data_IF_641949402222
#
_entry.id   IF_641949402222
#
_cell.length_a   1.000
_cell.length_b   1.000
_cell.length_c   1.000
_cell.angle_alpha   90.00
_cell.angle_beta   90.00
_cell.angle_gamma   90.00
#
_symmetry.space_group_name_H-M   'P 1'
#
loop_
_entity.id
_entity.type
_entity.pdbx_description
1 polymer ?
#
# COMPACT_ATOMS: atom_id res chain seq x y z
N UNK A 1 26.56 11.20 -17.30
CA UNK A 1 25.19 11.48 -16.45
C UNK A 1 24.22 11.96 -17.27
N UNK A 2 23.43 11.57 -17.29
CA UNK A 2 22.35 12.62 -18.22
C UNK A 2 21.46 13.91 -16.70
N UNK A 3 22.23 15.16 -17.13
CA UNK A 3 21.42 16.01 -16.12
C UNK A 3 19.97 15.05 -15.33
N UNK A 4 19.89 15.04 -14.29
CA UNK A 4 18.64 15.14 -13.47
C UNK A 4 17.61 16.66 -13.92
N UNK A 5 16.29 16.14 -13.96
CA UNK A 5 15.21 16.86 -13.47
C UNK A 5 15.31 17.65 -12.30
N UNK A 6 15.25 19.18 -12.27
CA UNK A 6 15.38 19.38 -10.90
C UNK A 6 13.88 19.37 -10.23
N UNK A 7 12.87 19.16 -11.36
CA UNK A 7 11.61 18.91 -10.26
C UNK A 7 11.32 17.17 -10.43
N UNK A 8 11.85 16.12 -10.46
CA UNK A 8 11.95 14.92 -10.05
C UNK A 8 11.75 14.62 -8.63
N UNK A 9 12.28 15.55 -7.80
CA UNK A 9 12.10 15.48 -6.35
C UNK A 9 10.75 15.80 -5.73
N UNK A 10 10.23 16.87 -6.27
CA UNK A 10 9.18 17.83 -5.98
C UNK A 10 8.00 16.75 -6.56
N UNK A 11 8.54 15.74 -7.87
CA UNK A 11 7.25 14.92 -8.36
C UNK A 11 7.48 13.56 -7.75
N UNK A 12 8.28 12.99 -7.22
CA UNK A 12 8.44 11.76 -6.28
C UNK A 12 7.69 12.33 -4.92
N UNK A 13 7.62 13.63 -4.17
CA UNK A 13 6.85 13.58 -3.41
C UNK A 13 5.41 14.03 -3.64
N UNK A 14 4.95 14.36 -4.52
CA UNK A 14 3.74 14.51 -5.73
C UNK A 14 3.29 13.18 -5.61
N UNK A 15 3.65 12.20 -6.03
CA UNK A 15 3.32 10.77 -5.82
C UNK A 15 3.19 9.93 -4.91
N UNK A 16 3.98 10.61 -4.15
CA UNK A 16 3.67 10.33 -1.95
C UNK A 16 2.18 10.37 -2.08
N UNK A 17 1.85 11.55 -2.29
CA UNK A 17 0.78 12.51 -1.22
C UNK A 17 -0.35 11.40 -2.42
N UNK A 18 -0.37 11.71 -3.78
CA UNK A 18 -1.37 11.30 -4.15
C UNK A 18 -1.80 9.18 -4.91
N UNK A 19 -0.86 8.81 -3.64
CA UNK A 19 -0.80 7.46 -3.89
C UNK A 19 -2.19 6.86 -3.07
N UNK A 20 -2.05 7.32 -1.72
CA UNK A 20 -3.64 7.22 -0.63
C UNK A 20 -4.49 7.88 -0.73
N UNK A 21 -4.14 9.19 -0.81
CA UNK A 21 -5.62 10.32 -0.20
C UNK A 21 -6.74 9.79 -1.14
N UNK A 22 -6.46 9.57 -2.37
CA UNK A 22 -7.98 9.71 -3.58
C UNK A 22 -8.59 8.27 -2.99
N UNK A 23 -8.01 7.21 -2.73
CA UNK A 23 -9.02 5.82 -2.30
C UNK A 23 -9.38 5.99 -0.73
N UNK A 24 -8.23 6.45 0.08
CA UNK A 24 -8.49 6.20 1.71
C UNK A 24 -9.49 7.40 2.45
N UNK A 25 -9.53 8.23 1.58
CA UNK A 25 -10.46 9.35 2.30
C UNK A 25 -11.77 8.84 1.48
N UNK A 26 -12.39 8.14 0.67
CA UNK A 26 -13.59 7.87 0.47
C UNK A 26 -14.57 7.00 1.67
N UNK A 27 -14.30 6.17 2.11
CA UNK A 27 -15.04 5.83 3.13
C UNK A 27 -15.38 6.54 4.25
N UNK A 28 -14.68 7.60 4.65
CA UNK A 28 -14.94 8.50 5.61
C UNK A 28 -16.32 9.17 5.23
N UNK A 29 -16.58 9.22 4.04
CA UNK A 29 -17.81 10.01 3.38
C UNK A 29 -18.41 9.01 2.77
N UNK A 30 -18.66 8.06 3.02
CA UNK A 30 -19.40 7.26 1.89
C UNK A 30 -21.41 7.05 2.05
N UNK A 31 -21.71 7.88 3.72
CA UNK A 31 -23.07 7.90 3.68
C UNK A 31 -23.33 9.04 3.20
N UNK A 32 -22.47 10.48 3.23
CA UNK A 32 -22.95 11.63 2.36
C UNK A 32 -22.79 11.32 0.98
N UNK A 33 -21.81 10.24 0.45
CA UNK A 33 -22.05 10.15 -0.96
C UNK A 33 -23.53 9.27 -1.45
N UNK A 34 -23.88 8.37 -0.71
CA UNK A 34 -25.13 7.41 -0.39
C UNK A 34 -26.48 8.36 -0.52
N UNK A 35 -26.45 9.40 0.43
CA UNK A 35 -27.47 10.33 0.45
C UNK A 35 -27.29 11.35 -0.90
N UNK A 36 -26.28 11.76 -1.16
CA UNK A 36 -26.23 12.44 -2.40
C UNK A 36 -26.22 12.21 -3.54
N UNK A 37 -26.52 10.90 -3.64
CA UNK A 37 -26.57 9.83 -5.31
C UNK A 37 -28.30 9.04 -5.29
N UNK A 38 -28.58 9.08 -3.95
CA UNK A 38 -30.10 8.72 -3.77
C UNK A 38 -30.23 7.07 -3.48
N UNK A 39 -28.64 6.57 -3.09
CA UNK A 39 -28.74 4.73 -2.99
C UNK A 39 -28.37 4.57 -2.00
N UNK A 40 -28.85 2.96 -1.63
CA UNK A 40 -28.17 2.74 -0.49
C UNK A 40 -26.75 2.74 0.27
N UNK A 41 -26.08 2.87 1.23
CA UNK A 41 -24.70 2.51 1.64
C UNK A 41 -24.28 1.28 1.42
N UNK A 42 -24.70 0.41 1.47
CA UNK A 42 -24.68 -0.93 0.85
C UNK A 42 -24.13 -1.28 -0.34
N UNK A 43 -24.63 -0.72 -1.16
CA UNK A 43 -24.40 -0.24 -2.87
C UNK A 43 -23.02 0.03 -3.05
N UNK A 44 -22.48 0.79 -2.33
CA UNK A 44 -21.32 1.39 -1.87
C UNK A 44 -20.25 0.94 -1.46
N UNK A 45 -20.53 -0.42 -0.57
CA UNK A 45 -19.36 -1.06 -0.41
C UNK A 45 -18.16 -1.41 -1.07
N UNK A 46 -18.48 -2.13 -2.11
CA UNK A 46 -17.24 -2.34 -2.83
C UNK A 46 -16.18 -1.31 -4.08
N UNK A 47 -16.79 -0.12 -3.71
CA UNK A 47 -16.15 1.09 -3.68
C UNK A 47 -14.45 0.52 -3.13
N UNK A 48 -14.51 0.37 -2.15
CA UNK A 48 -13.45 -0.14 -1.30
C UNK A 48 -12.59 -1.41 -1.48
N UNK A 49 -13.44 -2.45 -2.61
CA UNK A 49 -12.39 -3.16 -2.75
C UNK A 49 -11.57 -2.69 -4.51
N UNK A 50 -12.57 -2.22 -5.42
CA UNK A 50 -11.99 -2.21 -6.72
C UNK A 50 -10.77 -1.31 -6.71
N UNK A 51 -10.07 -0.70 -5.82
CA UNK A 51 -8.64 -0.46 -5.79
C UNK A 51 -7.76 -1.55 -6.02
N UNK A 52 -8.47 -2.29 -5.08
CA UNK A 52 -7.35 -3.92 -4.77
C UNK A 52 -7.46 -4.70 -5.46
N UNK A 53 -8.78 -4.74 -6.50
CA UNK A 53 -8.89 -5.47 -7.73
C UNK A 53 -7.76 -5.02 -8.81
N UNK A 54 -7.96 -3.61 -8.83
CA UNK A 54 -7.17 -2.89 -10.07
C UNK A 54 -5.49 -2.99 -9.92
N UNK A 55 -5.52 -3.25 -8.30
CA UNK A 55 -4.16 -3.30 -8.62
C UNK A 55 -3.18 -5.06 -8.80
N UNK A 56 -4.38 -5.86 -8.36
CA UNK A 56 -4.27 -7.28 -8.95
C UNK A 56 -3.85 -7.11 -10.59
N UNK A 57 -4.85 -6.51 -11.25
CA UNK A 57 -5.03 -6.60 -12.62
C UNK A 57 -3.98 -6.00 -13.55
N UNK A 58 -3.65 -4.19 -12.77
CA UNK A 58 -3.01 -3.88 -13.65
C UNK A 58 -1.39 -3.56 -12.81
N UNK A 59 -0.67 -4.03 -12.00
CA UNK A 59 0.63 -4.08 -11.32
C UNK A 59 1.28 -4.86 -12.55
N UNK A 60 0.83 -5.85 -13.07
CA UNK A 60 1.84 -6.34 -14.15
C UNK A 60 1.76 -5.79 -15.23
N UNK A 61 0.73 -5.21 -15.96
CA UNK A 61 0.89 -4.08 -17.08
C UNK A 61 2.01 -2.80 -16.96
N UNK A 62 2.22 -2.45 -16.10
CA UNK A 62 3.02 -1.26 -15.87
C UNK A 62 4.83 -1.63 -16.18
N UNK A 63 5.50 -2.54 -15.51
CA UNK A 63 6.91 -2.40 -16.54
C UNK A 63 6.87 -2.94 -17.77
N UNK A 64 5.38 -3.27 -18.70
CA UNK A 64 5.53 -3.29 -20.06
C UNK A 64 5.34 -2.39 -20.68
N UNK A 65 4.49 -1.53 -20.11
CA UNK A 65 4.26 0.26 -20.81
C UNK A 65 5.27 1.06 -20.53
N UNK A 66 6.09 0.62 -19.23
CA UNK A 66 7.19 1.82 -19.04
C UNK A 66 8.64 1.58 -19.77
N UNK A 67 8.41 0.25 -20.91
CA UNK A 67 8.94 -0.27 -21.54
C UNK A 67 8.98 0.10 -23.02
N UNK A 68 7.71 0.38 -22.97
CA UNK A 68 7.59 1.22 -24.38
C UNK A 68 7.69 2.55 -24.40
N UNK A 69 7.00 2.99 -23.31
CA UNK A 69 6.71 4.48 -23.16
C UNK A 69 7.62 5.72 -22.85
N UNK A 70 8.43 4.89 -21.85
CA UNK A 70 9.47 5.10 -20.73
C UNK A 70 8.81 5.55 -19.26
N UNK A 71 9.34 5.98 -18.76
CA UNK A 71 8.75 5.94 -16.67
C UNK A 71 7.96 7.07 -16.66
N UNK A 72 9.13 8.39 -17.01
CA UNK A 72 8.72 9.79 -17.12
C UNK A 72 7.50 9.91 -17.78
N UNK A 73 7.21 9.40 -19.23
CA UNK A 73 6.17 9.53 -20.16
C UNK A 73 4.62 8.91 -19.53
N UNK A 74 4.91 7.48 -19.36
CA UNK A 74 4.08 6.95 -18.35
C UNK A 74 3.43 7.20 -17.60
N UNK A 75 4.48 7.85 -16.59
CA UNK A 75 3.77 8.51 -14.86
C UNK A 75 2.99 9.86 -15.64
N UNK A 76 3.36 10.29 -16.56
CA UNK A 76 2.48 11.94 -17.10
C UNK A 76 1.26 11.22 -17.35
N UNK A 77 1.18 10.28 -18.29
CA UNK A 77 0.10 9.40 -18.76
C UNK A 77 -0.71 9.39 -17.72
N UNK A 78 -0.62 8.28 -16.79
CA UNK A 78 -1.03 7.67 -15.18
C UNK A 78 -1.82 8.76 -14.45
N UNK A 79 -1.16 9.75 -14.44
CA UNK A 79 -1.16 11.18 -13.72
C UNK A 79 -2.78 11.74 -14.54
N UNK A 80 -2.58 11.78 -15.84
CA UNK A 80 -3.74 13.00 -16.59
C UNK A 80 -4.64 11.97 -16.20
N UNK A 81 -4.81 10.30 -16.15
CA UNK A 81 -6.30 9.07 -16.49
C UNK A 81 -6.55 9.09 -14.76
N UNK A 82 -5.70 9.70 -13.54
CA UNK A 82 -5.68 9.49 -12.43
C UNK A 82 -6.26 11.19 -11.75
N UNK A 83 -6.58 12.45 -12.52
CA UNK A 83 -6.76 13.38 -12.89
C UNK A 83 -8.75 12.94 -13.50
N UNK A 84 -8.28 12.80 -14.67
CA UNK A 84 -9.84 12.52 -14.95
C UNK A 84 -10.49 11.25 -14.30
N UNK A 85 -9.96 10.62 -13.84
CA UNK A 85 -10.79 9.57 -13.02
C UNK A 85 -11.26 9.76 -11.81
N UNK A 86 -10.53 10.85 -11.34
CA UNK A 86 -10.73 11.83 -9.54
C UNK A 86 -12.19 12.11 -9.98
N UNK A 87 -12.12 13.04 -11.21
CA UNK A 87 -12.95 14.14 -10.98
C UNK A 87 -14.64 13.62 -11.38
N UNK A 88 -13.89 12.63 -12.76
CA UNK A 88 -15.49 12.21 -12.88
C UNK A 88 -16.32 11.51 -12.12
N UNK A 89 -16.35 10.80 -10.75
CA UNK A 89 -16.49 10.54 -9.24
C UNK A 89 -17.81 11.13 -9.26
N UNK A 90 -17.71 12.57 -9.35
CA UNK A 90 -18.66 13.53 -8.88
C UNK A 90 -20.04 13.83 -9.74
N UNK A 91 -20.08 12.86 -11.08
CA UNK A 91 -21.05 13.11 -11.93
C UNK A 91 -22.29 12.03 -11.43
N UNK A 92 -22.24 11.11 -11.63
CA UNK A 92 -23.18 10.41 -11.56
C UNK A 92 -22.65 8.95 -10.45
N UNK A 93 -23.89 7.58 -10.34
CA UNK A 93 -22.80 6.31 -9.83
C UNK A 93 -22.06 5.71 -11.09
N UNK A 94 -22.32 5.78 -11.87
CA UNK A 94 -21.74 4.69 -13.04
C UNK A 94 -20.20 5.37 -12.95
N UNK A 95 -20.60 6.88 -13.19
CA UNK A 95 -18.53 8.07 -13.18
C UNK A 95 -18.26 7.36 -11.69
N UNK A 96 -19.04 7.39 -10.79
CA UNK A 96 -18.19 6.95 -9.50
C UNK A 96 -17.73 5.86 -9.58
N UNK A 97 -17.97 4.80 -10.04
CA UNK A 97 -17.65 3.40 -10.02
C UNK A 97 -16.89 3.19 -11.13
N UNK A 98 -16.30 3.79 -12.55
CA UNK A 98 -15.71 3.93 -13.66
C UNK A 98 -14.85 4.86 -12.98
N UNK A 99 -14.44 5.82 -12.33
CA UNK A 99 -13.84 6.62 -11.90
C UNK A 99 -12.85 6.10 -10.81
N UNK A 100 -13.33 5.20 -9.59
CA UNK A 100 -12.79 4.58 -8.45
C UNK A 100 -11.92 3.67 -9.64
N UNK A 101 -12.45 2.92 -10.48
CA UNK A 101 -11.73 1.88 -11.50
C UNK A 101 -10.44 2.43 -11.79
N UNK A 102 -10.28 3.65 -12.29
CA UNK A 102 -9.21 4.35 -12.98
C UNK A 102 -8.58 4.82 -12.09
N UNK A 103 -8.70 5.20 -10.31
CA UNK A 103 -7.83 5.71 -9.88
C UNK A 103 -7.09 4.53 -8.92
N UNK A 104 -7.81 3.34 -8.87
CA UNK A 104 -7.05 2.03 -8.89
C UNK A 104 -6.52 1.34 -9.47
N UNK A 105 -6.31 1.90 -10.89
CA UNK A 105 -5.56 0.89 -11.64
C UNK A 105 -4.35 2.14 -11.74
N UNK A 106 -4.68 3.59 -12.19
CA UNK A 106 -3.47 4.78 -11.99
C UNK A 106 -2.80 4.51 -10.82
N UNK A 107 -3.44 4.06 -9.21
CA UNK A 107 -2.67 3.77 -8.17
C UNK A 107 -1.34 2.45 -8.71
N UNK A 108 -2.05 1.49 -9.08
CA UNK A 108 -1.01 0.67 -9.03
C UNK A 108 -0.15 0.89 -9.61
N UNK A 109 0.13 1.65 -11.03
CA UNK A 109 0.86 1.58 -11.72
C UNK A 109 1.75 2.64 -11.08
N UNK A 110 1.84 3.63 -10.19
CA UNK A 110 2.67 4.69 -9.57
C UNK A 110 3.56 3.53 -7.88
N UNK A 111 2.60 2.67 -7.64
CA UNK A 111 3.29 1.87 -6.21
C UNK A 111 4.63 0.65 -7.31
N UNK A 112 4.33 0.23 -8.91
CA UNK A 112 4.88 -0.80 -9.26
C UNK A 112 6.35 0.55 -10.15
N UNK A 113 6.03 0.99 -10.16
CA UNK A 113 7.41 2.19 -11.00
C UNK A 113 7.93 3.11 -10.59
N UNK A 114 7.10 3.67 -9.03
CA UNK A 114 7.85 4.54 -8.07
C UNK A 114 9.28 4.18 -7.52
N UNK A 115 9.55 2.83 -7.44
CA UNK A 115 10.83 2.20 -6.67
C UNK A 115 11.76 2.07 -7.82
N UNK A 116 10.97 1.87 -8.84
CA UNK A 116 11.99 2.32 -10.09
C UNK A 116 12.68 3.39 -10.54
N UNK A 117 11.78 4.61 -10.47
CA UNK A 117 11.95 5.49 -10.63
C UNK A 117 12.90 6.03 -9.32
N UNK A 118 13.41 5.86 -8.19
CA UNK A 118 13.63 5.97 -7.21
C UNK A 118 15.09 4.97 -7.45
N UNK A 119 15.50 4.48 -8.11
CA UNK A 119 16.55 3.44 -8.36
C UNK A 119 16.71 4.19 -9.49
N UNK A 120 16.63 4.50 -10.29
CA UNK A 120 16.76 5.36 -11.92
C UNK A 120 17.46 6.43 -11.69
N UNK A 121 17.02 7.28 -10.75
CA UNK A 121 17.37 8.58 -10.39
C UNK A 121 18.13 8.84 -9.60
N UNK A 122 17.99 8.17 -8.22
CA UNK A 122 18.59 8.53 -6.91
C UNK A 122 19.70 6.96 -6.18
N UNK A 123 20.38 6.17 -6.89
CA UNK A 123 21.17 4.89 -6.94
C UNK A 123 21.51 4.77 -5.28
N UNK A 124 22.20 5.98 -5.20
CA UNK A 124 23.12 6.25 -3.83
C UNK A 124 22.30 6.67 -2.34
N UNK A 125 21.28 6.79 -2.98
CA UNK A 125 20.25 7.45 -1.68
C UNK A 125 18.66 6.77 -1.64
N UNK A 126 18.97 5.47 -2.22
CA UNK A 126 17.59 4.84 -1.90
C UNK A 126 16.82 5.08 -1.17
N UNK A 127 17.67 4.50 -0.14
CA UNK A 127 16.34 4.38 1.60
C UNK A 127 15.70 5.74 1.95
N UNK A 128 16.34 6.97 1.23
CA UNK A 128 15.94 8.51 1.86
C UNK A 128 15.19 8.76 0.71
N UNK A 129 14.89 8.49 -0.38
CA UNK A 129 13.86 8.62 -0.84
C UNK A 129 12.35 8.00 -0.81
N UNK A 130 12.93 6.95 -0.27
CA UNK A 130 11.92 5.32 -0.21
C UNK A 130 10.93 6.15 0.99
N UNK A 131 11.88 6.49 1.87
CA UNK A 131 11.12 7.04 3.28
C UNK A 131 10.27 8.74 3.15
N UNK A 132 10.94 9.00 2.29
CA UNK A 132 10.04 9.87 1.54
C UNK A 132 8.38 10.04 1.44
N UNK A 133 8.77 9.47 0.35
CA UNK A 133 7.62 9.02 -0.55
C UNK A 133 6.64 8.01 0.58
N UNK A 134 7.17 6.83 1.07
CA UNK A 134 6.15 6.21 1.56
C UNK A 134 5.69 6.83 3.03
N UNK A 135 6.58 8.29 3.91
CA UNK A 135 6.00 8.61 4.74
C UNK A 135 4.73 10.54 4.81
N UNK A 136 4.91 10.42 3.24
CA UNK A 136 4.16 11.48 2.45
C UNK A 136 2.82 10.64 2.52
N UNK A 137 2.84 9.08 1.99
CA UNK A 137 1.61 8.78 1.25
C UNK A 137 0.83 8.44 2.78
N UNK A 138 1.60 7.86 3.65
CA UNK A 138 0.61 8.14 4.80
C UNK A 138 0.32 9.20 5.57
N UNK A 139 0.99 10.15 5.96
CA UNK A 139 0.56 11.69 6.20
C UNK A 139 -0.50 12.16 4.84
N UNK A 140 -0.67 12.02 3.87
CA UNK A 140 -1.37 12.46 2.99
C UNK A 140 -2.96 11.69 3.45
N UNK A 141 -2.57 10.67 3.45
CA UNK A 141 -4.15 9.05 3.84
C UNK A 141 -4.47 10.06 4.90
N UNK A 142 -3.81 10.53 6.18
CA UNK A 142 -4.63 10.50 7.27
C UNK A 142 -4.99 12.28 7.28
N UNK A 143 -4.26 13.09 6.79
CA UNK A 143 -4.64 14.22 6.77
C UNK A 143 -6.16 14.12 5.88
N UNK A 144 -6.39 13.87 4.90
CA UNK A 144 -7.31 13.69 4.07
C UNK A 144 -8.58 13.07 4.39
N UNK A 145 -8.19 11.90 5.27
CA UNK A 145 -9.11 11.17 6.14
C UNK A 145 -9.97 12.26 6.92
N UNK A 146 -9.05 12.66 8.06
CA UNK A 146 -9.21 13.64 8.94
C UNK A 146 -10.09 15.20 8.59
N UNK A 147 -9.66 15.32 7.30
CA UNK A 147 -10.56 16.62 6.59
C UNK A 147 -12.14 16.59 5.88
N UNK A 148 -11.78 14.70 5.69
CA UNK A 148 -13.03 14.23 4.72
C UNK A 148 -14.63 15.14 5.06
N UNK A 149 -14.72 14.53 6.61
CA UNK A 149 -16.08 14.89 7.00
C UNK A 149 -16.50 16.45 7.58
N UNK A 150 -14.89 17.26 7.67
CA UNK A 150 -15.08 18.98 8.31
C UNK A 150 -15.63 19.39 6.82
N UNK A 151 -15.05 19.06 5.76
CA UNK A 151 -15.08 19.73 4.22
C UNK A 151 -16.62 19.24 4.04
N UNK A 152 -16.92 18.19 4.14
CA UNK A 152 -18.07 17.53 3.58
C UNK A 152 -19.37 18.01 4.03
N UNK A 153 -19.24 18.49 5.77
CA UNK A 153 -20.19 19.45 6.52
C UNK A 153 -20.28 20.23 6.14
N UNK A 154 -19.11 21.05 5.95
CA UNK A 154 -19.47 22.59 5.49
C UNK A 154 -19.90 22.66 3.95
N UNK A 155 -19.55 21.93 3.26
CA UNK A 155 -19.62 21.98 2.00
C UNK A 155 -20.74 20.96 1.24
N UNK A 156 -20.12 19.95 0.38
CA UNK A 156 -20.11 18.73 0.20
C UNK A 156 -19.52 17.70 -0.13
N UNK A 157 -19.80 16.24 -0.58
CA UNK A 157 -19.08 15.39 -1.05
C UNK A 157 -18.17 15.67 -2.01
N UNK A 158 -19.29 15.92 -2.90
CA UNK A 158 -18.55 16.54 -4.44
C UNK A 158 -17.56 17.33 -4.54
N UNK A 159 -17.42 18.42 -3.22
CA UNK A 159 -16.25 19.58 -3.28
C UNK A 159 -15.34 19.06 -2.54
N UNK A 160 -15.63 18.22 -1.72
CA UNK A 160 -14.36 17.31 -0.68
C UNK A 160 -13.18 16.78 -2.28
N UNK A 161 -14.25 15.46 -2.92
CA UNK A 161 -13.68 15.03 -4.15
C UNK A 161 -12.90 16.07 -4.97
N UNK A 162 -13.23 17.29 -5.42
CA UNK A 162 -12.82 17.60 -6.46
C UNK A 162 -11.46 18.86 -5.88
N UNK A 163 -11.82 19.11 -4.68
CA UNK A 163 -10.15 19.13 -3.86
C UNK A 163 -9.16 17.92 -3.51
N UNK A 164 -9.48 16.80 -3.90
CA UNK A 164 -8.63 15.80 -4.27
C UNK A 164 -8.12 16.05 -5.25
N UNK A 165 -8.93 15.83 -6.17
CA UNK A 165 -8.66 15.67 -7.71
C UNK A 165 -7.80 17.00 -7.98
N UNK A 166 -7.70 18.22 -7.27
CA UNK A 166 -6.56 19.19 -7.51
C UNK A 166 -5.64 18.99 -6.89
N UNK A 167 -5.46 18.49 -5.88
CA UNK A 167 -4.32 17.76 -5.27
C UNK A 167 -3.52 17.03 -6.60
N UNK A 168 -4.29 16.01 -7.17
CA UNK A 168 -4.09 15.08 -8.15
C UNK A 168 -3.73 15.94 -9.60
N UNK A 169 -4.67 17.42 -9.70
CA UNK A 169 -3.76 18.38 -10.62
C UNK A 169 -2.49 18.60 -10.65
N UNK A 170 -2.39 18.86 -9.32
CA UNK A 170 -1.08 20.01 -9.02
C UNK A 170 -0.01 18.73 -9.32
N UNK A 171 -0.33 17.58 -8.81
CA UNK A 171 0.72 16.42 -8.71
C UNK A 171 0.94 16.26 -10.01
N UNK A 172 0.41 16.10 -11.61
CA UNK A 172 0.03 15.83 -12.59
C UNK A 172 1.45 17.36 -13.34
N UNK A 173 1.05 18.40 -12.86
CA UNK A 173 1.53 19.35 -13.28
C UNK A 173 2.99 19.95 -13.06
N UNK A 174 3.28 19.75 -11.73
CA UNK A 174 4.67 18.93 -11.22
C UNK A 174 5.25 18.36 -11.98
N UNK A 175 4.38 17.44 -12.06
CA UNK A 175 5.18 16.28 -12.97
C UNK A 175 5.50 16.38 -14.25
N UNK A 176 5.29 17.23 -15.17
CA UNK A 176 5.31 17.73 -16.52
C UNK A 176 6.25 17.71 -17.18
N UNK A 177 7.52 18.74 -16.50
CA UNK A 177 8.91 18.56 -16.94
C UNK A 177 9.69 17.90 -16.73
N UNK A 178 9.02 16.69 -16.47
CA UNK A 178 10.00 14.93 -15.95
C UNK A 178 10.17 14.61 -17.36
N UNK A 179 9.16 14.94 -18.12
CA UNK A 179 8.61 14.08 -19.52
C UNK A 179 10.03 14.21 -20.36
N UNK A 180 10.29 15.60 -20.50
CA UNK A 180 11.49 16.08 -21.10
C UNK A 180 13.08 14.80 -20.57
N UNK A 181 13.09 14.48 -19.68
CA UNK A 181 13.96 13.51 -19.42
C UNK A 181 13.44 12.03 -19.13
N UNK A 182 13.24 11.75 -20.34
CA UNK A 182 12.22 10.38 -20.02
C UNK A 182 13.69 9.12 -19.93
N UNK A 183 13.74 8.00 -19.34
CA UNK A 183 14.08 7.02 -19.18
C UNK A 183 13.17 5.84 -19.59
N UNK A 184 13.83 5.15 -20.80
CA UNK A 184 13.48 4.10 -21.21
C UNK A 184 14.12 3.09 -20.57
N UNK A 185 13.72 1.98 -20.49
CA UNK A 185 14.23 0.48 -19.94
C UNK A 185 15.26 0.32 -21.22
N UNK A 186 16.67 0.03 -21.37
CA UNK A 186 17.28 -0.06 -21.87
C UNK A 186 16.98 -1.66 -22.37
N UNK A 187 16.23 -1.89 -23.78
CA UNK A 187 16.49 -2.86 -24.50
C UNK A 187 17.64 -3.91 -24.26
N UNK A 188 17.40 -5.20 -23.38
CA UNK A 188 18.10 -5.97 -22.79
C UNK A 188 19.07 -6.83 -24.49
N UNK A 189 19.92 -6.55 -24.34
CA UNK A 189 20.40 -7.59 -26.03
C UNK A 189 20.20 -8.99 -25.81
N UNK A 190 19.31 -9.46 -26.92
CA UNK A 190 18.56 -10.20 -27.24
C UNK A 190 20.10 -11.34 -26.83
N UNK A 191 19.90 -12.12 -25.43
CA UNK A 191 21.22 -12.93 -25.63
C UNK A 191 21.23 -13.62 -24.33
N UNK A 192 20.75 -12.88 -23.49
CA UNK A 192 20.64 -13.40 -22.01
C UNK A 192 18.95 -13.82 -21.96
N UNK A 193 19.14 -14.93 -21.90
CA UNK A 193 17.44 -15.83 -21.60
C UNK A 193 17.56 -15.52 -20.30
N UNK A 194 16.15 -14.29 -20.17
CA UNK A 194 15.78 -14.14 -18.73
C UNK A 194 15.02 -15.28 -18.46
N UNK A 195 15.47 -15.93 -17.70
CA UNK A 195 14.37 -17.05 -16.58
C UNK A 195 13.26 -15.86 -16.27
N UNK A 196 12.37 -16.63 -17.01
CA UNK A 196 11.13 -16.04 -16.43
C UNK A 196 11.24 -15.78 -14.71
N UNK A 197 10.59 -14.73 -14.42
CA UNK A 197 10.72 -14.42 -13.01
C UNK A 197 10.26 -14.87 -12.06
N UNK A 198 9.08 -15.69 -13.16
CA UNK A 198 8.11 -16.56 -11.94
C UNK A 198 8.30 -18.06 -11.92
N UNK A 199 9.62 -18.27 -12.33
CA UNK A 199 10.54 -19.67 -12.02
C UNK A 199 11.94 -18.96 -11.02
N UNK A 200 12.31 -17.94 -10.75
CA UNK A 200 12.92 -17.20 -9.84
C UNK A 200 12.30 -17.28 -8.45
N UNK A 201 12.78 -18.75 -7.56
CA UNK A 201 11.86 -18.81 -6.12
C UNK A 201 12.45 -18.12 -5.09
N UNK A 202 13.34 -16.65 -5.68
CA UNK A 202 13.53 -16.00 -4.52
C UNK A 202 12.28 -14.19 -4.87
N UNK A 203 12.11 -14.29 -6.05
CA UNK A 203 10.97 -13.79 -6.42
C UNK A 203 9.74 -14.20 -5.55
N UNK A 204 9.45 -15.66 -5.86
CA UNK A 204 7.74 -16.24 -5.53
C UNK A 204 8.51 -16.08 -3.97
N UNK A 205 9.37 -16.56 -3.54
CA UNK A 205 9.73 -15.84 -1.98
C UNK A 205 8.80 -14.42 -1.27
N UNK A 206 9.89 -13.44 -2.35
CA UNK A 206 8.77 -11.72 -2.29
C UNK A 206 7.32 -11.73 -2.60
N UNK A 207 7.06 -12.38 -3.65
CA UNK A 207 5.19 -12.37 -3.86
C UNK A 207 5.00 -12.68 -2.71
N UNK A 208 4.87 -14.47 -2.09
CA UNK A 208 4.20 -14.73 -1.17
C UNK A 208 4.53 -13.47 -0.01
N UNK A 209 5.98 -13.13 0.58
CA UNK A 209 5.62 -11.91 1.15
C UNK A 209 5.11 -10.78 1.28
N UNK A 210 4.85 -10.38 -0.02
CA UNK A 210 3.76 -9.53 -0.55
C UNK A 210 2.67 -9.87 -0.46
N UNK A 211 2.07 -11.26 -0.58
CA UNK A 211 0.30 -11.50 -0.36
C UNK A 211 0.23 -11.66 1.70
N UNK A 212 1.09 -11.78 1.70
CA UNK A 212 0.75 -12.35 3.11
C UNK A 212 0.71 -11.48 4.33
N UNK A 213 1.83 -10.00 4.37
CA UNK A 213 1.79 -9.18 4.74
C UNK A 213 0.76 -8.42 4.40
N UNK A 214 0.19 -7.94 3.07
CA UNK A 214 -0.83 -7.46 3.02
C UNK A 214 -2.71 -8.58 3.58
N UNK A 215 -2.85 -9.58 3.47
CA UNK A 215 -3.10 -10.35 4.27
C UNK A 215 -3.28 -9.98 5.58
N UNK A 216 -2.01 -9.93 6.66
CA UNK A 216 -2.38 -9.44 8.18
C UNK A 216 -2.68 -8.19 7.89
N UNK A 217 -2.27 -6.85 7.36
CA UNK A 217 -2.68 -5.68 7.29
C UNK A 217 -4.07 -5.48 7.03
N UNK A 218 -4.87 -6.23 5.94
CA UNK A 218 -6.10 -5.38 5.35
C UNK A 218 -6.86 -6.48 6.48
N UNK A 219 -6.84 -8.08 7.19
CA UNK A 219 -7.67 -8.58 7.94
C UNK A 219 -7.37 -7.83 9.15
N UNK A 220 -6.57 -7.05 9.76
CA UNK A 220 -6.32 -6.55 11.01
C UNK A 220 -6.68 -5.55 11.30
N UNK A 221 -7.01 -4.59 9.63
CA UNK A 221 -7.36 -3.70 10.39
C UNK A 221 -9.10 -3.69 9.63
N UNK A 222 -9.39 -4.62 9.31
CA UNK A 222 -11.21 -4.88 8.77
C UNK A 222 -11.49 -5.60 10.28
N UNK A 223 -10.80 -6.12 11.02
CA UNK A 223 -11.94 -7.23 12.39
C UNK A 223 -11.17 -6.69 13.32
N UNK A 224 -10.25 -6.28 13.76
CA UNK A 224 -9.86 -5.86 15.12
C UNK A 224 -10.77 -4.60 15.68
N UNK A 225 -11.34 -4.03 14.95
CA UNK A 225 -12.42 -3.20 15.81
C UNK A 225 -13.43 -4.17 16.06
N UNK A 226 -14.15 -4.88 15.07
CA UNK A 226 -15.18 -5.91 15.56
C UNK A 226 -14.89 -7.01 16.71
N UNK A 227 -13.34 -7.36 16.47
CA UNK A 227 -13.36 -8.18 17.60
C UNK A 227 -12.76 -7.41 19.18
N UNK A 228 -12.80 -6.47 19.10
CA UNK A 228 -12.50 -5.07 20.45
C UNK A 228 -13.87 -5.22 20.84
N UNK A 229 -14.88 -4.91 20.11
CA UNK A 229 -16.23 -4.68 20.38
C UNK A 229 -16.76 -6.52 20.87
N UNK A 230 -16.70 -7.66 20.33
CA UNK A 230 -16.74 -8.71 20.59
C UNK A 230 -16.30 -9.42 22.37
N UNK A 231 -15.57 -8.77 22.56
CA UNK A 231 -14.59 -8.78 23.96
C UNK A 231 -15.54 -7.63 25.12
N UNK A 232 -16.68 -6.70 24.13
CA UNK A 232 -17.33 -5.68 25.12
C UNK A 232 -16.87 -4.53 25.10
N UNK A 233 -16.38 -3.98 24.39
CA UNK A 233 -15.83 -2.58 24.36
C UNK A 233 -16.92 -2.03 23.89
N UNK A 234 -17.05 -0.53 23.49
CA UNK A 234 -18.28 0.33 23.30
C UNK A 234 -17.50 0.19 21.59
N UNK A 235 -18.09 0.88 20.85
CA UNK A 235 -17.77 1.43 19.57
C UNK A 235 -16.83 2.81 19.73
N UNK A 236 -16.75 3.77 20.63
CA UNK A 236 -15.80 4.72 20.92
C UNK A 236 -14.61 4.39 21.28
N UNK A 237 -14.36 3.16 22.22
CA UNK A 237 -13.29 2.77 22.32
C UNK A 237 -12.73 2.05 21.47
N UNK A 238 -13.29 0.71 20.83
CA UNK A 238 -12.87 -0.07 19.50
C UNK A 238 -11.99 1.28 18.21
N UNK A 239 -13.25 2.31 18.15
CA UNK A 239 -12.68 3.49 17.14
C UNK A 239 -11.16 4.01 17.47
N UNK A 240 -10.99 3.97 18.82
CA UNK A 240 -10.00 5.01 19.33
C UNK A 240 -8.77 3.61 19.10
N UNK A 241 -8.63 2.70 19.57
CA UNK A 241 -7.92 1.63 19.63
C UNK A 241 -7.13 1.37 18.17
N UNK A 242 -8.40 1.33 16.85
CA UNK A 242 -8.14 1.61 15.47
C UNK A 242 -7.49 2.92 15.33
N UNK A 243 -7.59 3.65 15.70
CA UNK A 243 -7.07 5.19 15.93
C UNK A 243 -5.48 5.09 16.08
N UNK A 244 -4.84 4.26 16.95
CA UNK A 244 -3.98 4.27 17.38
C UNK A 244 -3.14 3.12 16.72
N UNK A 245 -3.92 2.45 16.37
CA UNK A 245 -3.11 1.52 15.42
C UNK A 245 -2.73 1.86 13.64
N UNK A 246 -3.55 3.13 13.53
CA UNK A 246 -3.28 3.86 12.39
C UNK A 246 -2.38 4.46 12.65
N UNK A 247 -1.99 5.48 13.49
CA UNK A 247 -1.16 6.58 14.27
C UNK A 247 0.26 6.10 14.73
N UNK A 248 0.48 4.26 14.73
CA UNK A 248 2.03 3.86 14.60
C UNK A 248 2.14 3.65 13.74
N UNK A 249 1.43 3.47 12.68
CA UNK A 249 2.25 3.57 11.05
C UNK A 249 3.17 4.40 10.50
N UNK A 250 2.67 5.91 10.85
CA UNK A 250 3.50 7.02 10.40
C UNK A 250 4.47 6.70 11.03
N UNK A 251 5.53 6.57 12.35
CA UNK A 251 6.37 6.68 12.36
C UNK A 251 7.57 5.55 11.80
N UNK A 252 6.67 4.32 11.73
CA UNK A 252 7.33 3.18 11.34
C UNK A 252 7.14 3.11 9.66
N UNK A 253 6.66 4.03 8.87
CA UNK A 253 7.19 4.41 7.79
C UNK A 253 8.30 4.97 7.64
N UNK A 254 8.68 6.12 8.47
CA UNK A 254 9.98 6.69 8.18
C UNK A 254 10.89 6.01 8.66
N UNK A 255 10.75 5.58 9.68
CA UNK A 255 11.80 4.79 10.32
C UNK A 255 12.60 3.40 10.06
N UNK A 256 11.57 2.49 9.14
CA UNK A 256 12.16 1.30 8.34
C UNK A 256 12.75 1.80 7.51
N UNK A 257 12.49 2.22 6.32
CA UNK A 257 13.58 2.39 5.33
C UNK A 257 14.78 3.08 5.45
N UNK A 258 14.82 4.17 6.74
CA UNK A 258 15.67 4.70 6.81
C UNK A 258 16.66 3.86 7.56
N UNK A 259 16.70 3.15 8.99
CA UNK A 259 17.68 2.26 9.41
C UNK A 259 17.83 0.96 8.21
N UNK A 260 16.69 0.14 7.78
CA UNK A 260 17.28 -0.99 6.76
C UNK A 260 18.07 -0.78 5.57
N UNK A 261 17.75 0.12 5.13
CA UNK A 261 18.92 1.00 3.66
C UNK A 261 20.56 0.96 3.92
N UNK A 262 20.64 1.00 4.93
CA UNK A 262 22.01 0.96 5.81
C UNK A 262 22.41 -0.28 6.41
N UNK A 263 21.62 -1.26 6.54
CA UNK A 263 22.13 -2.42 7.28
C UNK A 263 22.25 -3.56 6.59
N UNK A 264 23.50 -4.16 6.68
CA UNK A 264 23.65 -5.73 6.00
C UNK A 264 22.23 -6.72 5.81
N UNK A 265 22.41 -7.89 5.03
CA UNK A 265 21.05 -8.42 4.90
C UNK A 265 20.55 -9.17 5.85
N UNK A 266 21.82 -10.06 7.09
CA UNK A 266 21.61 -10.46 8.05
C UNK A 266 21.00 -10.08 8.88
N UNK A 267 21.41 -8.58 9.22
CA UNK A 267 21.05 -7.42 10.38
C UNK A 267 19.46 -7.20 9.45
N UNK A 268 19.13 -6.79 8.36
CA UNK A 268 17.83 -6.68 7.79
C UNK A 268 16.57 -7.70 8.31
N UNK A 269 17.03 -9.06 8.26
CA UNK A 269 16.45 -9.85 8.30
C UNK A 269 16.40 -10.03 10.02
N UNK A 270 17.16 -10.03 10.72
CA UNK A 270 16.79 -10.54 11.95
C UNK A 270 16.01 -8.76 12.74
N UNK A 271 16.02 -7.61 12.45
CA UNK A 271 15.03 -6.84 12.94
C UNK A 271 13.81 -7.21 12.48
N UNK A 272 13.60 -7.61 11.03
CA UNK A 272 12.15 -7.56 10.54
C UNK A 272 11.72 -9.08 11.50
N UNK A 273 12.54 -9.82 11.58
CA UNK A 273 12.17 -11.13 11.97
C UNK A 273 11.52 -10.94 13.65
N UNK A 274 12.61 -10.07 14.31
CA UNK A 274 11.98 -9.68 15.39
C UNK A 274 10.93 -8.38 15.29
N UNK A 275 10.64 -7.61 14.59
CA UNK A 275 9.62 -6.93 14.37
C UNK A 275 8.14 -7.78 13.93
N UNK A 276 8.30 -8.46 13.34
CA UNK A 276 7.66 -9.71 13.39
C UNK A 276 7.10 -10.53 14.27
N UNK A 277 7.45 -11.07 15.06
CA UNK A 277 7.49 -11.66 16.35
C UNK A 277 6.60 -10.87 17.60
N UNK A 278 6.63 -9.24 17.52
CA UNK A 278 5.30 -8.93 17.73
C UNK A 278 4.01 -8.99 17.21
N UNK A 279 3.80 -9.40 15.91
CA UNK A 279 2.68 -9.82 15.84
C UNK A 279 2.09 -11.01 16.57
N UNK A 280 3.03 -12.21 16.76
CA UNK A 280 2.72 -13.18 17.22
C UNK A 280 2.48 -12.88 18.59
N UNK A 281 3.11 -11.93 19.60
CA UNK A 281 3.11 -12.04 20.71
C UNK A 281 1.63 -10.99 21.09
N UNK A 282 1.27 -9.73 20.11
CA UNK A 282 0.20 -9.32 19.91
C UNK A 282 -0.97 -10.01 19.60
N UNK A 283 -1.32 -10.90 18.73
CA UNK A 283 -1.90 -12.02 18.62
C UNK A 283 -2.43 -13.21 19.60
N UNK A 284 -1.43 -13.70 19.81
CA UNK A 284 -0.87 -14.30 21.67
C UNK A 284 -1.81 -13.55 22.76
N UNK A 285 -1.65 -12.43 22.85
CA UNK A 285 -2.21 -11.36 23.60
C UNK A 285 -3.84 -11.22 23.70
N UNK A 286 -3.67 -11.19 22.75
CA UNK A 286 -5.40 -10.54 21.74
C UNK A 286 -6.57 -12.00 22.74
N UNK A 287 -6.16 -13.25 22.38
CA UNK A 287 -6.01 -14.72 22.84
C UNK A 287 -6.35 -14.87 24.65
N UNK A 288 -5.67 -14.14 24.94
CA UNK A 288 -5.55 -14.16 26.72
C UNK A 288 -5.80 -12.97 27.66
N UNK A 289 -5.77 -11.93 27.03
CA UNK A 289 -5.96 -9.94 27.73
C UNK A 289 -7.36 -10.48 28.20
N UNK A 290 -7.04 -10.11 29.57
CA UNK A 290 -8.88 -9.73 30.11
C UNK A 290 -9.68 -8.50 29.56
N UNK A 291 -10.21 -8.26 29.54
CA UNK A 291 -11.32 -7.02 29.01
C UNK A 291 -10.69 -5.90 29.77
N UNK A 292 -9.38 -4.85 29.63
CA UNK A 292 -8.87 -3.89 29.79
C UNK A 292 -8.58 -2.91 28.93
N UNK A 293 -8.98 -1.44 28.46
CA UNK A 293 -8.61 -0.80 27.67
C UNK A 293 -7.26 -0.44 27.61
N UNK A 294 -6.59 0.75 28.69
CA UNK A 294 -5.28 0.12 28.14
C UNK A 294 -4.64 -0.96 27.23
N UNK A 295 -4.87 -2.00 28.09
CA UNK A 295 -3.51 -3.55 27.43
C UNK A 295 -4.22 -3.45 26.21
N UNK A 296 -5.41 -3.53 25.93
CA UNK A 296 -5.85 -3.67 24.48
C UNK A 296 -5.97 -2.21 23.79
N UNK A 297 -5.43 -1.20 24.36
CA UNK A 297 -5.04 -0.58 23.13
C UNK A 297 -3.40 -0.83 23.03
N UNK A 298 -2.62 -0.62 23.99
CA UNK A 298 -1.06 -1.45 23.86
C UNK A 298 -1.28 -2.56 22.77
N UNK A 299 -1.62 -3.40 22.93
CA UNK A 299 -1.83 -4.26 21.85
C UNK A 299 -2.28 -3.82 20.61
N UNK A 300 -3.41 -2.97 20.50
CA UNK A 300 -3.29 -2.55 18.96
C UNK A 300 -1.89 -2.07 18.36
N UNK A 301 -1.38 -1.15 19.44
CA UNK A 301 0.02 -0.47 18.99
C UNK A 301 0.74 -1.61 18.83
N UNK A 302 1.22 -2.28 19.62
CA UNK A 302 2.16 -3.81 19.73
C UNK A 302 1.28 -4.57 17.88
N UNK A 303 0.54 -4.56 17.20
CA UNK A 303 0.26 -5.32 16.28
C UNK A 303 0.06 -4.46 14.76
N UNK A 304 -0.14 -2.70 15.32
CA UNK A 304 0.21 -1.92 14.30
C UNK A 304 1.90 -1.50 14.03
N UNK A 305 3.09 -2.15 15.33
CA UNK A 305 4.23 -1.23 15.21
C UNK A 305 5.05 -2.23 13.82
N UNK A 306 4.41 -3.79 14.29
CA UNK A 306 5.07 -4.51 13.12
C UNK A 306 4.52 -4.96 11.79
N UNK A 307 2.78 -4.59 11.79
CA UNK A 307 2.15 -4.90 10.67
C UNK A 307 3.38 -3.20 9.37
N UNK A 308 3.15 -2.43 10.14
CA UNK A 308 4.08 -1.04 9.91
C UNK A 308 4.66 -0.88 8.94
N UNK A 309 5.76 -1.74 9.57
CA UNK A 309 6.96 -1.95 9.30
C UNK A 309 7.18 -2.92 8.06
N UNK A 310 6.51 -3.79 8.02
CA UNK A 310 6.20 -4.77 6.23
C UNK A 310 6.22 -4.28 5.16
N UNK A 311 5.38 -2.99 4.91
CA UNK A 311 5.46 -2.64 3.26
C UNK A 311 6.51 -1.72 3.39
N UNK A 312 7.18 -0.83 4.13
CA UNK A 312 8.33 0.02 3.61
C UNK A 312 9.34 -1.37 3.35
N UNK A 313 9.31 -2.29 4.20
CA UNK A 313 9.98 -3.19 3.85
C UNK A 313 10.45 -3.90 2.72
N UNK A 314 8.82 -3.91 1.88
CA UNK A 314 8.96 -4.67 0.59
C UNK A 314 9.33 -3.37 0.04
N UNK A 315 9.00 -2.58 -0.16
CA UNK A 315 8.90 -1.43 -1.20
C UNK A 315 10.94 -1.31 -1.09
N UNK A 316 11.62 -0.61 0.01
CA UNK A 316 12.64 -0.74 0.38
C UNK A 316 13.08 -2.12 -0.76
N UNK A 317 12.82 -3.43 -0.10
CA UNK A 317 13.37 -4.37 -0.78
C UNK A 317 13.30 -4.46 -2.53
N UNK A 318 12.45 -4.50 -3.46
CA UNK A 318 12.64 -3.96 -4.74
C UNK A 318 13.75 -3.34 -4.96
N UNK A 319 14.32 -2.36 -4.42
CA UNK A 319 15.05 -1.48 -5.08
C UNK A 319 16.49 -1.94 -4.47
N UNK A 320 16.44 -2.52 -3.29
CA UNK A 320 17.61 -3.11 -2.87
C UNK A 320 18.48 -4.49 -3.50
N UNK A 321 17.06 -5.20 -3.68
CA UNK A 321 17.31 -7.01 -4.05
C UNK A 321 17.38 -6.70 -5.83
N UNK A 322 17.32 -5.76 -6.46
CA UNK A 322 17.49 -5.62 -8.36
C UNK A 322 19.02 -4.90 -8.66
N UNK A 323 19.09 -5.28 -9.60
CA UNK A 323 20.70 -4.75 -10.29
C UNK A 323 20.14 -3.22 -10.68
N UNK A 324 18.62 -3.40 -11.33
CA UNK A 324 18.61 -2.25 -12.19
C UNK A 324 17.18 -1.34 -12.22
N UNK A 325 16.79 -0.35 -12.71
CA UNK A 325 15.19 -0.21 -12.71
C UNK A 325 14.26 -0.81 -13.47
N UNK A 326 14.60 -1.45 -14.60
CA UNK A 326 13.71 -2.34 -15.32
C UNK A 326 13.89 -3.82 -14.14
N UNK A 327 14.28 -4.37 -13.20
CA UNK A 327 14.73 -5.63 -12.67
C UNK A 327 13.31 -5.15 -11.83
N UNK A 328 13.54 -3.64 -10.65
CA UNK A 328 13.01 -3.53 -9.75
C UNK A 328 11.55 -3.43 -9.89
N UNK A 329 11.30 -2.69 -11.28
CA UNK A 329 10.21 -2.74 -11.87
C UNK A 329 9.26 -3.99 -11.93
N UNK A 330 10.04 -5.33 -12.95
CA UNK A 330 9.71 -6.84 -12.78
C UNK A 330 9.24 -7.20 -11.39
N UNK A 331 9.79 -7.29 -10.53
CA UNK A 331 9.90 -7.51 -9.35
C UNK A 331 8.40 -6.71 -8.82
N UNK A 332 8.88 -5.64 -8.85
CA UNK A 332 7.57 -5.16 -7.83
C UNK A 332 5.96 -5.48 -8.64
N UNK A 333 6.13 -5.24 -9.76
CA UNK A 333 4.78 -5.41 -10.82
C UNK A 333 4.13 -6.88 -10.45
N UNK A 334 5.31 -8.27 -10.04
CA UNK A 334 4.86 -9.57 -10.00
C UNK A 334 4.41 -9.36 -8.54
N UNK A 335 5.17 -9.22 -7.50
CA UNK A 335 5.05 -9.10 -6.32
C UNK A 335 3.30 -7.99 -5.86
N UNK A 336 3.36 -7.48 -6.59
CA UNK A 336 2.29 -7.08 -5.86
C UNK A 336 0.95 -7.53 -7.09
N UNK A 337 1.16 -7.71 -8.39
CA UNK A 337 -0.01 -8.83 -8.73
C UNK A 337 -0.24 -9.63 -8.17
N UNK A 338 0.76 -10.90 -7.56
CA UNK A 338 0.33 -11.88 -6.66
C UNK A 338 0.09 -11.74 -5.43
N UNK A 339 0.63 -10.50 -4.97
CA UNK A 339 0.37 -10.31 -3.55
C UNK A 339 -1.34 -9.74 -3.15
N UNK A 340 -1.57 -9.01 -3.99
CA UNK A 340 -2.64 -8.26 -4.25
C UNK A 340 -4.48 -9.12 -4.19
N UNK A 341 -3.86 -10.11 -5.73
CA UNK A 341 -4.57 -11.30 -5.65
C UNK A 341 -4.57 -12.07 -4.35
N UNK A 342 -3.45 -12.27 -3.50
CA UNK A 342 -3.74 -13.00 -2.40
C UNK A 342 -4.51 -12.72 -1.34
N UNK A 343 -4.17 -11.16 -1.13
CA UNK A 343 -4.51 -10.23 -0.34
C UNK A 343 -6.15 -10.38 -0.25
N UNK A 344 -6.66 -10.50 -1.51
CA UNK A 344 -8.23 -10.14 -1.90
C UNK A 344 -9.23 -11.34 -1.06
N UNK A 345 -8.21 -12.27 -0.70
CA UNK A 345 -9.19 -13.27 0.11
C UNK A 345 -9.05 -13.60 1.33
N UNK A 346 -8.11 -12.39 1.95
CA UNK A 346 -7.86 -12.90 3.76
C UNK A 346 -8.68 -12.34 4.28
N UNK A 347 -9.16 -10.92 4.24
CA UNK A 347 -10.63 -10.29 4.50
C UNK A 347 -11.56 -11.16 5.50
N UNK A 348 -12.07 -11.48 3.63
CA UNK A 348 -13.66 -12.46 3.59
C UNK A 348 -13.40 -13.64 3.75
N UNK A 349 -12.57 -14.73 3.30
CA UNK A 349 -12.49 -15.93 4.29
C UNK A 349 -12.14 -16.24 5.26
N UNK A 350 -10.76 -14.97 6.29
CA UNK A 350 -11.09 -15.28 7.57
C UNK A 350 -11.99 -14.86 8.51
N UNK A 351 -12.82 -13.75 7.85
CA UNK A 351 -13.62 -13.15 8.72
C UNK A 351 -15.24 -14.30 8.68
N UNK A 352 -15.62 -15.08 7.80
CA UNK A 352 -16.28 -16.71 7.63
C UNK A 352 -15.81 -17.28 9.01
N UNK A 353 -15.06 -17.67 10.07
CA UNK A 353 -14.22 -17.85 10.70
C UNK A 353 -15.31 -17.55 12.14
N UNK A 354 -15.66 -16.59 11.91
CA UNK A 354 -16.58 -16.03 13.43
C UNK A 354 -17.85 -16.88 13.10
N UNK A 355 -19.21 -16.58 12.16
CA UNK A 355 -20.33 -17.46 11.91
C UNK A 355 -20.52 -19.05 11.67
N UNK A 356 -19.04 -19.47 11.77
CA UNK A 356 -18.80 -21.01 11.64
C UNK A 356 -18.41 -21.22 12.45
N UNK A 357 -17.72 -20.66 13.91
CA UNK A 357 -17.33 -21.32 14.83
C UNK A 357 -17.35 -20.65 16.45
N UNK A 358 -18.56 -19.51 15.91
CA UNK A 358 -18.97 -18.49 16.85
C UNK A 358 -18.05 -17.68 18.10
N UNK A 359 -16.21 -18.03 17.17
CA UNK A 359 -14.98 -17.47 18.01
C UNK A 359 -14.29 -16.84 17.40
N UNK A 360 -13.31 -15.57 17.71
CA UNK A 360 -12.31 -15.60 16.93
C UNK A 360 -11.11 -15.94 16.95
N UNK A 361 -11.15 -16.95 17.58
CA UNK A 361 -10.07 -17.84 17.80
C UNK A 361 -9.05 -18.69 16.45
N UNK A 362 -10.05 -18.77 15.46
CA UNK A 362 -9.48 -19.55 14.17
C UNK A 362 -9.13 -18.33 13.20
N UNK A 363 -9.23 -17.48 13.74
CA UNK A 363 -8.72 -15.83 12.65
C UNK A 363 -7.68 -15.75 13.31
N UNK A 364 -7.02 -15.72 14.44
CA UNK A 364 -6.41 -15.28 15.21
C UNK A 364 -5.01 -16.64 14.96
N UNK A 365 -5.56 -17.54 15.03
CA UNK A 365 -4.62 -18.75 14.85
C UNK A 365 -4.01 -18.92 13.07
N UNK A 366 -5.09 -18.22 11.98
CA UNK A 366 -4.78 -18.55 10.88
C UNK A 366 -4.13 -17.20 10.55
N UNK A 367 -3.95 -16.06 11.19
CA UNK A 367 -3.01 -14.70 11.34
C UNK A 367 -2.23 -15.43 12.09
N UNK A 368 -1.78 -16.26 12.86
CA UNK A 368 -0.28 -16.47 13.44
C UNK A 368 0.71 -17.41 12.33
N UNK A 369 -0.35 -18.44 12.35
CA UNK A 369 0.34 -19.20 10.77
C UNK A 369 0.65 -17.80 9.43
N UNK A 370 0.04 -17.27 9.39
CA UNK A 370 0.15 -16.03 8.05
C UNK A 370 1.79 -15.63 8.37
N UNK A 371 1.56 -15.08 10.14
CA UNK A 371 2.74 -14.76 10.21
C UNK A 371 3.98 -15.67 10.01
N UNK A 372 3.87 -16.25 10.67
CA UNK A 372 5.16 -17.63 10.58
C UNK A 372 5.81 -17.65 9.03
N UNK A 373 4.77 -17.72 8.15
CA UNK A 373 4.84 -18.65 6.96
C UNK A 373 5.61 -17.21 6.10
N UNK A 374 5.33 -15.61 6.38
CA UNK A 374 5.61 -14.54 6.30
C UNK A 374 7.05 -14.21 6.83
N UNK A 375 7.67 -14.56 8.12
CA UNK A 375 8.83 -14.74 8.78
C UNK A 375 9.59 -16.01 7.90
N UNK A 376 8.93 -16.85 7.58
CA UNK A 376 9.78 -18.06 6.39
C UNK A 376 10.12 -17.35 5.45
N UNK A 377 9.46 -16.53 4.76
CA UNK A 377 9.38 -15.69 3.15
C UNK A 377 10.57 -14.55 3.63
N UNK A 378 10.93 -14.27 4.92
CA UNK A 378 11.93 -12.95 5.20
C UNK A 378 13.08 -13.85 5.50
N UNK A 379 13.42 -15.25 6.01
CA UNK A 379 14.75 -15.79 5.14
C UNK A 379 14.95 -15.76 4.18
N UNK A 380 14.10 -16.17 3.45
CA UNK A 380 14.75 -16.89 2.09
C UNK A 380 14.54 -15.66 1.27
N UNK A 381 14.43 -14.20 1.64
CA UNK A 381 14.13 -13.65 0.76
C UNK A 381 16.02 -12.24 0.57
N UNK A 382 16.19 -12.62 1.81
CA UNK A 382 17.52 -12.31 2.51
C UNK A 382 18.53 -13.24 2.39
N UNK A 383 18.48 -14.34 2.39
CA UNK A 383 19.30 -14.98 1.19
C UNK A 383 19.98 -15.04 0.52
N UNK A 384 19.46 -13.89 -0.10
CA UNK A 384 19.77 -13.52 -1.83
C UNK A 384 20.57 -12.18 -1.66
N UNK A 385 21.56 -11.29 -2.02
CA UNK A 385 21.81 -10.62 -2.45
C UNK A 385 21.54 -9.63 -3.48
N UNK A 386 21.40 -10.18 -4.54
CA UNK A 386 20.80 -9.50 -5.63
C UNK A 386 19.56 -11.09 -5.96
N UNK A 387 18.36 -10.29 -6.64
CA UNK A 387 16.88 -11.62 -6.69
C UNK A 387 16.92 -11.20 -8.85
N UNK A 388 17.66 -10.03 -9.02
CA UNK A 388 17.11 -9.48 -10.55
C UNK A 388 18.19 -8.82 -10.94
#
# INVERSE_FOLDING_TARGET
MKKQSPFIVAGIIMLGVVMRAPFTALPAILTDVAAGLGVEVSSLGILTSIPLIMFALCSSLAPRLAAKFGMEKLMAMVLLVMVIGSGMRVLNLPALYMGTMLVGATIAFINVLLPSLVTANFPKKIGFYTTIYITLMGVAATVAAMVAVPIVSASSWQTFILLITAVVLLAFLIWLPNVGNNHRFEATKQGQQTRSIWKNKAALAFLLFGGLQSVLYYTEITWLPTISQSVGFSKAEAGLMAGFFNMTAIPMSMIIPAILSRQTKEMRRNIMLITSSATLLGLFLMAVLPKHFILWTALHIILSFSNAALFPYMMLGFTLKTSNSQATAQLSGMVQTGGYLIAAFGPGLLGYSYPLFNSWLPLIMALALVTLAMMWTIVLIEKEDIIL
#
